data_IF_199880049102
#
_entry.id   IF_199880049102
#
_cell.length_a   1.000
_cell.length_b   1.000
_cell.length_c   1.000
_cell.angle_alpha   90.00
_cell.angle_beta   90.00
_cell.angle_gamma   90.00
#
_symmetry.space_group_name_H-M   'P 1'
#
loop_
_entity.id
_entity.type
_entity.pdbx_description
1 polymer ?
#
# COMPACT_ATOMS: atom_id res chain seq x y z
N UNK A 1 -23.58 -11.39 7.57
CA UNK A 1 -23.91 -10.49 6.79
C UNK A 1 -23.61 -8.76 7.26
N UNK A 2 -23.30 -8.82 8.49
CA UNK A 2 -22.57 -7.82 9.15
C UNK A 2 -21.08 -7.33 8.83
N UNK A 3 -20.38 -8.49 9.00
CA UNK A 3 -19.07 -9.06 9.12
C UNK A 3 -18.74 -8.46 7.47
N UNK A 4 -19.36 -8.91 6.56
CA UNK A 4 -19.22 -8.59 5.14
C UNK A 4 -19.25 -7.12 4.89
N UNK A 5 -20.12 -6.35 5.07
CA UNK A 5 -20.44 -4.92 4.84
C UNK A 5 -19.45 -4.35 5.80
N UNK A 6 -18.81 -4.76 6.42
CA UNK A 6 -17.41 -4.22 7.38
C UNK A 6 -16.18 -4.41 7.17
N UNK A 7 -16.08 -5.34 5.76
CA UNK A 7 -15.08 -5.43 4.67
C UNK A 7 -15.30 -4.14 3.62
N UNK A 8 -16.37 -4.46 2.86
CA UNK A 8 -16.89 -3.79 2.23
C UNK A 8 -16.37 -2.01 2.60
N UNK A 9 -17.22 -1.81 3.55
CA UNK A 9 -17.23 -0.15 3.94
C UNK A 9 -15.12 -0.02 3.98
N UNK A 10 -14.29 -0.85 4.73
CA UNK A 10 -13.47 -0.72 4.75
C UNK A 10 -12.23 -0.88 3.48
N UNK A 11 -12.27 -1.46 2.28
CA UNK A 11 -12.52 -1.22 0.53
C UNK A 11 -12.95 -0.03 0.73
N UNK A 12 -14.06 0.45 0.68
CA UNK A 12 -14.51 1.96 0.32
C UNK A 12 -13.70 3.11 0.95
N UNK A 13 -13.24 3.08 2.07
CA UNK A 13 -12.98 4.07 3.05
C UNK A 13 -11.24 3.69 2.69
N UNK A 14 -10.73 2.93 2.29
CA UNK A 14 -9.16 2.81 1.46
C UNK A 14 -9.04 3.75 0.43
N UNK A 15 -10.29 3.54 -0.56
CA UNK A 15 -10.30 3.92 -1.55
C UNK A 15 -10.73 6.30 -1.17
N UNK A 16 -11.34 5.85 -0.32
CA UNK A 16 -11.28 7.85 0.26
C UNK A 16 -9.74 7.57 0.82
N UNK A 17 -9.50 7.06 1.57
CA UNK A 17 -7.96 7.58 1.72
C UNK A 17 -6.63 7.61 0.35
N UNK A 18 -6.93 6.94 -0.44
CA UNK A 18 -6.22 6.86 -1.67
C UNK A 18 -6.26 8.77 -2.06
N UNK A 19 -7.52 8.78 -2.13
CA UNK A 19 -8.27 10.17 -2.80
C UNK A 19 -7.86 11.63 -1.83
N UNK A 20 -7.42 10.75 -0.54
CA UNK A 20 -7.17 12.75 0.36
C UNK A 20 -5.82 12.30 0.51
N UNK A 21 -4.69 11.45 -0.07
CA UNK A 21 -3.52 11.61 -0.16
C UNK A 21 -3.26 12.23 -1.84
N UNK A 22 -3.83 11.58 -2.54
CA UNK A 22 -3.92 12.34 -3.98
C UNK A 22 -4.29 13.76 -4.26
N UNK A 23 -4.87 14.44 -2.82
CA UNK A 23 -5.74 15.75 -2.96
C UNK A 23 -3.92 16.17 -2.16
N UNK A 24 -2.95 15.55 -1.68
CA UNK A 24 -1.99 16.34 -1.37
C UNK A 24 -0.72 16.52 -2.03
N UNK A 25 -1.00 16.11 -3.63
CA UNK A 25 0.05 16.16 -4.58
C UNK A 25 0.41 17.46 -5.18
N UNK A 26 1.37 18.05 -4.79
CA UNK A 26 1.50 19.34 -5.59
C UNK A 26 1.65 20.55 -4.17
N UNK A 27 1.25 19.73 -2.61
CA UNK A 27 2.02 20.37 -1.49
C UNK A 27 3.72 19.88 -0.77
N UNK A 28 4.20 20.68 -0.21
CA UNK A 28 5.43 20.64 0.05
C UNK A 28 5.38 19.87 1.04
N UNK A 29 6.95 19.52 1.85
CA UNK A 29 7.42 18.44 2.38
C UNK A 29 6.62 18.50 3.70
N UNK A 30 6.65 19.64 3.92
CA UNK A 30 5.96 19.85 5.59
C UNK A 30 4.30 18.83 5.76
N UNK A 31 3.97 18.41 4.76
CA UNK A 31 2.75 17.67 4.75
C UNK A 31 3.02 16.15 5.03
N UNK A 32 4.33 15.91 4.88
CA UNK A 32 4.37 14.31 4.48
C UNK A 32 4.19 13.46 5.52
N UNK A 33 3.91 14.17 7.41
CA UNK A 33 3.76 13.36 7.97
C UNK A 33 2.50 13.05 8.23
N UNK A 34 1.27 14.35 7.44
CA UNK A 34 0.07 14.01 7.58
C UNK A 34 -0.14 12.43 6.24
N UNK A 35 0.72 12.37 5.25
CA UNK A 35 0.63 11.85 4.09
C UNK A 35 1.51 10.42 4.75
N UNK A 36 1.97 10.19 5.56
CA UNK A 36 2.51 9.08 6.25
C UNK A 36 0.99 8.43 7.47
N UNK A 37 0.42 9.10 8.10
CA UNK A 37 -0.56 8.83 8.85
C UNK A 37 -1.62 8.56 8.06
N UNK A 38 -1.85 9.35 6.67
CA UNK A 38 -2.90 8.78 6.04
C UNK A 38 -2.52 7.24 5.44
N UNK A 39 -1.21 7.02 4.91
CA UNK A 39 -0.91 5.77 4.17
C UNK A 39 -1.05 4.79 5.62
N UNK A 40 -0.72 4.94 6.63
CA UNK A 40 -0.98 4.04 8.07
C UNK A 40 -2.18 3.54 7.80
N UNK A 41 -3.67 4.66 7.80
CA UNK A 41 -4.39 4.46 7.83
C UNK A 41 -5.15 3.31 6.98
N UNK A 42 -4.85 3.90 5.56
CA UNK A 42 -4.78 2.96 4.66
C UNK A 42 -4.50 1.53 5.07
N UNK A 43 -3.50 0.90 5.31
CA UNK A 43 -3.01 -0.74 4.71
C UNK A 43 -3.52 -0.78 6.54
N UNK A 44 -4.32 -0.30 7.67
CA UNK A 44 -4.93 -0.67 8.44
C UNK A 44 -6.43 -1.21 7.67
N UNK A 45 -6.55 -0.35 7.65
CA UNK A 45 -8.14 -0.86 6.79
C UNK A 45 -7.95 -1.83 5.55
N UNK A 46 -6.56 -2.00 5.66
CA UNK A 46 -6.84 -3.09 4.58
C UNK A 46 -6.38 -4.58 5.42
N UNK A 47 -5.62 -4.18 6.30
CA UNK A 47 -5.36 -5.57 7.79
C UNK A 47 -6.86 -5.95 7.75
N UNK A 48 -8.00 -4.67 8.54
CA UNK A 48 -9.44 -5.03 8.51
C UNK A 48 -10.23 -5.79 7.97
N UNK A 49 -10.34 -4.96 6.34
CA UNK A 49 -11.02 -5.79 5.68
C UNK A 49 -10.70 -7.26 5.14
N UNK A 50 -9.45 -7.18 5.26
CA UNK A 50 -9.37 -8.80 5.22
C UNK A 50 -9.39 -9.77 6.63
N UNK A 51 -9.50 -9.81 7.50
CA UNK A 51 -9.88 -10.28 9.13
C UNK A 51 -11.55 -10.15 9.01
N UNK A 52 -12.05 -9.15 8.00
CA UNK A 52 -13.54 -9.59 8.55
C UNK A 52 -13.93 -9.91 7.23
N UNK A 53 -13.69 -10.32 6.12
CA UNK A 53 -13.63 -10.72 4.72
C UNK A 53 -13.93 -12.31 5.32
N UNK A 54 -12.63 -12.48 5.78
CA UNK A 54 -12.21 -14.03 6.20
C UNK A 54 -13.27 -14.11 6.83
N UNK A 55 -13.36 -13.96 7.76
CA UNK A 55 -14.42 -13.72 8.89
C UNK A 55 -15.96 -14.08 8.94
N UNK A 56 -15.90 -13.50 7.50
CA UNK A 56 -17.69 -13.35 7.28
C UNK A 56 -18.00 -15.13 6.23
N UNK A 57 -16.87 -15.82 6.03
CA UNK A 57 -16.90 -16.74 5.18
C UNK A 57 -17.83 -16.80 4.00
N UNK A 58 -17.86 -15.31 3.22
CA UNK A 58 -18.77 -15.10 2.44
C UNK A 58 -17.97 -14.07 1.41
N UNK A 59 -17.84 -14.57 0.10
CA UNK A 59 -17.14 -13.14 -0.89
C UNK A 59 -17.76 -11.94 -0.73
N UNK A 60 -17.48 -10.53 -0.66
CA UNK A 60 -17.23 -9.72 -0.56
C UNK A 60 -17.47 -9.16 -2.09
N UNK A 61 -18.49 -8.38 -2.48
CA UNK A 61 -18.81 -7.71 -3.93
C UNK A 61 -17.74 -6.59 -4.10
N UNK A 62 -16.84 -6.07 -2.98
CA UNK A 62 -16.04 -5.51 -3.19
C UNK A 62 -14.00 -5.99 -3.15
N UNK A 63 -14.50 -7.65 -2.95
CA UNK A 63 -12.90 -7.80 -2.88
C UNK A 63 -12.13 -7.78 -3.94
N UNK A 64 -12.19 -7.78 -5.30
CA UNK A 64 -11.82 -7.31 -6.58
C UNK A 64 -11.32 -5.85 -6.49
N UNK A 65 -11.33 -5.40 -5.66
CA UNK A 65 -10.86 -3.70 -5.21
C UNK A 65 -9.54 -3.89 -4.01
N UNK A 66 -9.01 -4.95 -3.92
CA UNK A 66 -8.06 -4.94 -2.84
C UNK A 66 -7.13 -4.61 -3.20
N UNK A 67 -6.90 -5.85 -4.28
CA UNK A 67 -5.47 -5.26 -4.84
C UNK A 67 -4.76 -3.83 -5.54
N UNK A 68 -5.69 -3.47 -6.48
CA UNK A 68 -6.00 -2.17 -7.01
C UNK A 68 -5.71 -1.27 -5.89
N UNK A 69 -6.52 -1.29 -4.97
CA UNK A 69 -6.97 -0.13 -4.05
C UNK A 69 -5.08 0.14 -2.53
N UNK A 70 -4.47 -1.32 -2.59
CA UNK A 70 -3.66 -1.11 -1.77
C UNK A 70 -2.31 -0.42 -2.77
N UNK A 71 -2.32 -1.22 -4.37
CA UNK A 71 -1.13 -0.43 -5.11
C UNK A 71 -1.83 0.96 -5.01
N UNK A 72 -2.50 1.04 -5.21
CA UNK A 72 -2.99 2.83 -5.66
C UNK A 72 -2.55 3.47 -3.92
N UNK A 73 -2.31 2.97 -2.93
CA UNK A 73 -2.19 3.68 -1.93
C UNK A 73 -0.49 3.90 -1.75
N UNK A 74 0.31 2.80 -2.67
CA UNK A 74 1.74 2.93 -2.43
C UNK A 74 1.87 4.32 -3.84
N UNK A 75 1.13 4.03 -4.86
CA UNK A 75 1.29 4.86 -6.11
C UNK A 75 0.73 6.45 -5.80
N UNK A 76 -0.31 6.58 -5.06
CA UNK A 76 -0.74 7.85 -4.42
C UNK A 76 0.66 8.56 -3.24
N UNK A 77 1.10 7.74 -2.57
CA UNK A 77 2.45 8.10 -2.07
C UNK A 77 3.31 8.78 -2.61
N UNK A 78 4.22 7.74 -3.96
CA UNK A 78 4.90 8.26 -4.57
C UNK A 78 3.97 9.44 -5.44
N UNK A 79 3.20 9.64 -5.94
CA UNK A 79 3.17 11.02 -6.69
C UNK A 79 2.87 12.12 -5.27
N UNK A 80 2.73 11.54 -4.56
CA UNK A 80 2.87 12.73 -3.76
C UNK A 80 4.33 13.28 -3.21
N UNK A 81 5.19 12.40 -2.96
CA UNK A 81 6.66 12.72 -2.86
C UNK A 81 6.93 13.32 -3.90
N UNK A 82 6.96 12.99 -5.58
CA UNK A 82 7.24 13.69 -6.34
C UNK A 82 6.27 15.28 -6.12
N UNK A 83 5.37 15.42 -6.61
CA UNK A 83 5.00 16.34 -6.80
C UNK A 83 5.41 17.50 -5.40
N UNK A 84 5.67 16.90 -4.30
CA UNK A 84 6.46 17.62 -3.05
C UNK A 84 7.78 18.21 -3.28
N UNK A 85 8.32 17.42 -4.49
CA UNK A 85 9.90 18.19 -4.65
C UNK A 85 10.73 17.41 -3.95
N UNK A 86 10.44 16.27 -3.28
CA UNK A 86 11.06 15.16 -2.48
C UNK A 86 11.48 13.99 -3.46
N UNK A 87 11.18 13.76 -4.40
CA UNK A 87 11.53 12.78 -5.61
C UNK A 87 11.80 13.62 -7.21
N UNK A 88 12.96 13.60 -7.26
CA UNK A 88 13.43 14.20 -8.88
C UNK A 88 12.04 13.90 -9.58
N UNK A 89 11.08 15.46 -10.84
CA UNK A 89 10.46 14.78 -11.36
C UNK A 89 10.67 13.79 -12.54
N UNK A 90 11.46 13.55 -12.93
CA UNK A 90 12.02 13.15 -14.57
C UNK A 90 12.02 11.67 -14.26
N UNK A 91 12.93 11.25 -13.27
CA UNK A 91 12.84 9.61 -12.47
C UNK A 91 11.24 9.33 -11.74
N UNK A 92 11.12 10.21 -11.30
CA UNK A 92 10.09 10.09 -10.75
C UNK A 92 8.84 9.46 -11.54
N UNK A 93 8.70 10.29 -12.36
CA UNK A 93 7.30 9.82 -13.06
C UNK A 93 7.82 8.67 -14.21
N UNK A 94 8.99 8.82 -14.55
CA UNK A 94 9.57 7.69 -15.77
C UNK A 94 9.29 6.49 -14.99
N UNK A 95 9.71 5.90 -13.77
CA UNK A 95 9.42 5.18 -12.94
C UNK A 95 8.07 4.76 -12.79
N UNK A 96 6.99 5.44 -12.38
CA UNK A 96 5.40 5.20 -12.68
C UNK A 96 5.21 4.79 -14.36
N UNK A 97 5.58 5.45 -15.36
CA UNK A 97 5.01 4.96 -16.69
C UNK A 97 5.43 4.10 -17.05
N UNK A 98 6.93 3.72 -16.47
CA UNK A 98 7.70 2.40 -16.73
C UNK A 98 6.80 0.93 -16.17
N UNK A 99 7.06 1.49 -14.77
CA UNK A 99 6.01 0.53 -13.92
C UNK A 99 4.24 -0.12 -14.67
N UNK A 100 3.64 0.76 -15.13
CA UNK A 100 2.54 0.57 -15.28
C UNK A 100 2.71 0.03 -16.85
N UNK A 101 3.16 0.69 -17.69
CA UNK A 101 3.41 -0.04 -18.85
C UNK A 101 3.65 -1.60 -18.78
N UNK A 102 4.71 -2.08 -18.04
CA UNK A 102 5.14 -3.16 -17.64
C UNK A 102 4.05 -3.90 -16.89
N UNK A 103 3.23 -3.30 -16.12
CA UNK A 103 2.28 -4.26 -15.27
C UNK A 103 1.02 -4.24 -16.48
N UNK A 104 0.81 -3.30 -17.28
CA UNK A 104 0.10 -3.98 -18.09
C UNK A 104 0.39 -5.06 -19.79
N UNK A 105 1.70 -4.71 -19.69
CA UNK A 105 1.95 -5.91 -20.90
C UNK A 105 2.37 -7.05 -20.16
N UNK A 106 2.83 -7.22 -19.03
CA UNK A 106 2.81 -8.50 -17.90
C UNK A 106 2.25 -8.56 -16.57
N UNK A 107 0.41 -8.74 -16.70
CA UNK A 107 -0.08 -8.57 -15.23
C UNK A 107 0.41 -9.63 -14.39
N UNK A 108 1.21 -9.76 -13.66
CA UNK A 108 1.69 -10.44 -12.69
C UNK A 108 1.81 -9.92 -11.37
N UNK A 109 1.13 -10.57 -10.48
CA UNK A 109 1.52 -9.88 -9.07
C UNK A 109 2.73 -10.16 -8.38
N UNK A 110 3.43 -10.90 -9.10
CA UNK A 110 4.98 -10.92 -8.06
C UNK A 110 5.70 -9.48 -8.47
N UNK A 111 5.97 -9.53 -9.81
CA UNK A 111 6.14 -8.25 -10.80
C UNK A 111 5.44 -6.94 -10.26
N UNK A 112 4.22 -6.86 -9.88
CA UNK A 112 3.71 -5.70 -9.23
C UNK A 112 4.26 -5.39 -7.76
N UNK A 113 4.08 -6.40 -7.11
CA UNK A 113 4.92 -6.35 -5.43
C UNK A 113 6.27 -5.79 -5.71
N UNK A 114 6.72 -6.59 -6.96
CA UNK A 114 8.27 -5.93 -6.84
C UNK A 114 8.49 -4.75 -7.34
N UNK A 115 8.09 -4.22 -8.33
CA UNK A 115 7.67 -2.46 -9.01
C UNK A 115 7.37 -1.66 -7.91
N UNK A 116 6.66 -2.16 -7.01
CA UNK A 116 5.83 -1.27 -5.86
C UNK A 116 6.42 -1.09 -4.36
N UNK A 117 7.43 -1.52 -4.57
CA UNK A 117 8.34 -1.58 -3.24
C UNK A 117 9.45 -0.38 -3.02
N UNK A 118 9.65 0.80 -4.35
CA UNK A 118 10.35 1.81 -3.66
C UNK A 118 8.90 2.99 -3.61
N UNK A 119 7.89 2.73 -4.26
CA UNK A 119 6.28 3.87 -4.07
C UNK A 119 5.79 3.36 -2.50
N UNK A 120 6.08 2.01 -1.98
CA UNK A 120 5.69 1.50 -0.85
C UNK A 120 6.50 2.49 0.14
N UNK A 121 7.83 2.16 0.32
CA UNK A 121 8.90 2.39 0.99
C UNK A 121 9.30 3.81 1.27
N UNK A 122 9.61 4.62 0.13
CA UNK A 122 9.83 6.04 0.03
C UNK A 122 9.42 7.26 1.32
N UNK A 123 7.95 6.99 1.30
CA UNK A 123 7.49 8.06 1.86
C UNK A 123 7.97 7.67 3.96
N UNK A 124 8.39 6.19 3.82
CA UNK A 124 8.75 6.42 5.32
C UNK A 124 10.51 6.82 5.13
N UNK A 125 10.82 6.15 4.21
CA UNK A 125 12.10 6.65 4.04
C UNK A 125 12.70 8.34 4.51
N UNK A 126 11.81 8.74 3.51
CA UNK A 126 11.93 10.40 3.49
C UNK A 126 11.58 10.97 5.07
N UNK A 127 10.04 10.46 5.52
CA UNK A 127 9.73 10.39 6.72
C UNK A 127 10.55 11.14 8.21
N UNK A 128 11.49 9.66 7.83
CA UNK A 128 12.63 9.55 8.82
C UNK A 128 13.83 10.32 8.95
N UNK A 129 13.34 11.54 8.10
CA UNK A 129 14.22 12.90 8.35
C UNK A 129 13.77 14.10 8.17
N UNK A 130 12.62 14.11 7.68
CA UNK A 130 12.12 15.31 7.64
C UNK A 130 10.28 15.04 8.48
N UNK A 131 10.12 14.02 8.82
CA UNK A 131 8.89 13.71 9.84
C UNK A 131 9.25 12.83 10.83
N UNK A 132 10.36 12.74 11.75
CA UNK A 132 10.52 11.77 12.64
C UNK A 132 9.22 10.52 13.25
N UNK A 133 8.42 11.74 14.21
CA UNK A 133 7.20 11.50 14.58
C UNK A 133 6.49 10.45 13.84
N UNK A 134 5.66 10.43 12.66
CA UNK A 134 5.15 9.90 11.77
C UNK A 134 6.49 8.53 11.92
N UNK A 135 7.28 8.90 11.13
CA UNK A 135 8.04 7.51 10.82
C UNK A 135 8.08 6.67 12.04
N UNK A 136 8.55 7.34 13.78
CA UNK A 136 7.85 6.35 14.65
C UNK A 136 6.66 5.59 14.92
N UNK A 137 5.71 6.60 14.28
CA UNK A 137 4.26 5.74 14.51
C UNK A 137 4.51 4.55 13.70
N UNK A 138 4.56 4.80 12.36
CA UNK A 138 4.63 3.57 11.01
C UNK A 138 5.79 2.74 11.63
N UNK A 139 6.39 2.96 12.46
CA UNK A 139 7.76 1.76 12.58
C UNK A 139 6.97 0.81 14.05
N UNK A 140 6.08 1.40 14.78
CA UNK A 140 5.12 0.84 16.13
C UNK A 140 4.07 0.18 15.36
N UNK A 141 3.58 0.73 14.28
CA UNK A 141 2.45 0.52 13.76
C UNK A 141 3.12 -1.22 13.04
N UNK A 142 4.12 -0.93 12.15
CA UNK A 142 4.37 -2.53 11.62
C UNK A 142 5.23 -3.24 12.93
N UNK A 143 5.47 -2.88 13.53
CA UNK A 143 5.79 -4.28 14.54
C UNK A 143 4.59 -4.80 15.33
N UNK A 144 3.22 -4.09 15.34
CA UNK A 144 2.07 -4.03 16.03
C UNK A 144 1.37 -5.18 14.86
N UNK A 145 1.43 -5.05 13.85
CA UNK A 145 0.85 -5.48 12.50
C UNK A 145 1.71 -6.84 12.25
N UNK A 146 3.11 -6.84 12.61
CA UNK A 146 3.75 -7.91 11.99
C UNK A 146 3.59 -8.93 13.18
N UNK A 147 3.07 -8.67 14.67
CA UNK A 147 2.63 -9.51 15.87
C UNK A 147 1.42 -10.17 15.61
N UNK A 148 0.33 -9.38 14.86
CA UNK A 148 -0.80 -9.69 15.16
C UNK A 148 -1.19 -10.43 13.80
N UNK A 149 -0.19 -10.47 12.76
CA UNK A 149 -0.93 -10.93 11.53
C UNK A 149 0.16 -11.76 10.97
N UNK A 150 1.72 -11.96 11.45
CA UNK A 150 2.67 -12.79 10.95
C UNK A 150 2.29 -13.82 10.02
N UNK A 151 1.82 -14.50 10.43
CA UNK A 151 1.39 -15.62 8.83
C UNK A 151 1.20 -15.41 8.30
N UNK A 152 0.62 -14.01 7.62
CA UNK A 152 -0.21 -14.03 6.56
C UNK A 152 0.95 -13.01 6.03
N UNK A 153 1.92 -12.36 6.54
CA UNK A 153 3.15 -11.64 6.22
C UNK A 153 4.26 -13.12 5.82
N UNK A 154 4.14 -14.00 5.94
CA UNK A 154 4.75 -15.35 4.99
C UNK A 154 4.21 -15.59 4.23
N UNK A 155 2.95 -15.89 4.47
CA UNK A 155 1.78 -16.09 3.41
C UNK A 155 1.92 -15.56 2.15
N UNK A 156 2.25 -14.09 2.36
CA UNK A 156 2.39 -13.06 0.95
C UNK A 156 3.84 -12.78 0.42
N UNK A 157 5.06 -13.25 1.39
CA UNK A 157 6.24 -13.60 1.02
C UNK A 157 5.94 -14.76 0.26
N UNK A 158 5.66 -16.18 0.18
CA UNK A 158 5.79 -17.42 -0.19
C UNK A 158 4.72 -16.92 -1.48
N UNK A 159 3.50 -16.37 -1.93
CA UNK A 159 2.77 -16.05 -2.78
C UNK A 159 3.90 -15.31 -3.73
N UNK A 160 4.85 -13.86 -3.03
CA UNK A 160 5.89 -13.68 -3.88
C UNK A 160 6.58 -14.85 -4.57
N UNK A 161 6.98 -15.74 -3.97
CA UNK A 161 8.33 -16.28 -4.23
C UNK A 161 7.94 -17.62 -5.53
N UNK A 162 6.68 -18.07 -5.09
CA UNK A 162 5.88 -18.78 -6.03
C UNK A 162 5.49 -18.22 -7.32
N UNK A 163 5.50 -16.95 -7.53
CA UNK A 163 4.56 -16.29 -8.60
C UNK A 163 6.00 -15.64 -9.08
N UNK A 164 7.38 -15.64 -8.71
CA UNK A 164 8.75 -15.37 -9.15
C UNK A 164 9.21 -16.72 -9.71
N UNK A 165 8.69 -17.46 -9.90
CA UNK A 165 9.54 -19.37 -9.72
C UNK A 165 10.66 -19.45 -8.70
N UNK A 166 10.75 -19.01 -7.69
CA UNK A 166 11.59 -19.37 -6.51
C UNK A 166 11.37 -20.11 -5.41
N UNK A 167 9.39 -20.45 -5.30
CA UNK A 167 9.18 -21.51 -4.40
C UNK A 167 9.37 -22.79 -4.63
N UNK A 168 9.39 -23.44 -3.57
CA UNK A 168 10.07 -25.08 -3.71
C UNK A 168 7.77 -25.72 -4.20
N UNK A 169 8.32 -26.33 -5.28
CA UNK A 169 7.41 -27.08 -5.66
C UNK A 169 7.19 -28.30 -4.54
N UNK A 170 6.13 -27.95 -3.60
CA UNK A 170 5.83 -29.60 -2.88
C UNK A 170 4.86 -30.36 -3.78
#
# INVERSE_FOLDING_TARGET
MVLRVLADLCTLARGGVVLLILGQVGQGPEVLSQVVRLLLLGWTLDVLDGLWGRASRKPSPLAFWDYPLDAGLAWAGWAYLVGAGLVPPGPGWAWMVATLVLLLRYPNKSLSMLLQVPATFAPFLFARTLAPEAFREAWIWALAMLLLDGRRFLGVIREFLEGAGLGRRA
#
